data_IF_449422257805
#
_entry.id   IF_449422257805
#
_cell.length_a   1.000
_cell.length_b   1.000
_cell.length_c   1.000
_cell.angle_alpha   90.00
_cell.angle_beta   90.00
_cell.angle_gamma   90.00
#
_symmetry.space_group_name_H-M   'P 1'
#
loop_
_entity.id
_entity.type
_entity.pdbx_description
1 polymer ?
#
# COMPACT_ATOMS: atom_id res chain seq x y z
N UNK A 1 -27.18 -8.88 -12.16
CA UNK A 1 -25.78 -8.09 -11.72
C UNK A 1 -24.87 -8.73 -13.28
N UNK A 2 -24.58 -8.65 -14.04
CA UNK A 2 -23.71 -9.17 -15.13
C UNK A 2 -22.29 -9.09 -15.19
N UNK A 3 -21.19 -10.05 -14.49
CA UNK A 3 -20.22 -10.36 -14.54
C UNK A 3 -19.38 -10.14 -15.74
N UNK A 4 -18.68 -9.47 -16.18
CA UNK A 4 -17.91 -9.33 -17.49
C UNK A 4 -16.88 -10.57 -17.63
N UNK A 5 -16.65 -11.45 -17.29
CA UNK A 5 -15.91 -12.46 -17.26
C UNK A 5 -15.88 -13.14 -18.64
N UNK A 6 -14.16 -12.99 -19.30
CA UNK A 6 -14.19 -13.70 -20.51
C UNK A 6 -13.56 -15.03 -20.88
N UNK A 7 -12.90 -15.51 -19.58
CA UNK A 7 -12.30 -16.68 -19.40
C UNK A 7 -12.64 -17.35 -18.11
N UNK A 8 -12.31 -18.70 -18.37
CA UNK A 8 -12.78 -19.65 -17.15
C UNK A 8 -11.34 -19.57 -16.13
N UNK A 9 -11.57 -20.02 -15.11
CA UNK A 9 -10.32 -20.27 -14.34
C UNK A 9 -9.81 -21.58 -13.21
N UNK A 10 -8.58 -22.23 -13.37
CA UNK A 10 -8.37 -23.49 -13.27
C UNK A 10 -7.19 -23.65 -12.04
N UNK A 11 -7.47 -24.30 -11.37
CA UNK A 11 -6.26 -24.91 -10.16
C UNK A 11 -5.83 -25.68 -10.68
N UNK A 12 -4.16 -25.47 -10.64
CA UNK A 12 -3.42 -26.76 -10.90
C UNK A 12 -2.28 -27.10 -10.14
N UNK A 13 -1.96 -28.29 -9.84
CA UNK A 13 -1.04 -28.67 -9.05
C UNK A 13 0.10 -29.31 -9.43
N UNK A 14 0.36 -28.73 -11.12
CA UNK A 14 1.90 -29.18 -11.60
C UNK A 14 2.31 -28.00 -12.39
N UNK A 15 2.57 -27.04 -11.59
CA UNK A 15 3.04 -25.69 -12.27
C UNK A 15 4.64 -25.93 -12.66
N UNK A 16 5.05 -25.17 -13.61
CA UNK A 16 6.39 -25.55 -14.23
C UNK A 16 7.51 -25.12 -13.52
N UNK A 17 7.40 -24.93 -12.38
CA UNK A 17 7.96 -24.00 -11.50
C UNK A 17 7.87 -25.41 -9.92
N UNK A 18 7.14 -26.57 -9.92
CA UNK A 18 6.79 -26.92 -9.00
C UNK A 18 7.88 -27.35 -8.01
N UNK A 19 9.05 -27.42 -7.70
CA UNK A 19 10.09 -27.18 -6.24
C UNK A 19 9.54 -25.58 -5.84
N UNK A 20 9.23 -24.89 -6.12
CA UNK A 20 9.17 -23.82 -5.69
C UNK A 20 7.97 -23.63 -4.87
N UNK A 21 6.68 -23.95 -6.12
CA UNK A 21 5.75 -23.60 -5.46
C UNK A 21 4.75 -24.99 -5.69
N UNK A 22 3.61 -25.29 -4.83
CA UNK A 22 2.70 -26.58 -4.83
C UNK A 22 1.43 -26.62 -5.82
N UNK A 23 0.98 -25.54 -6.51
CA UNK A 23 -0.03 -25.22 -6.97
C UNK A 23 0.22 -23.39 -7.77
N UNK A 24 -0.85 -23.59 -9.32
CA UNK A 24 -0.50 -21.87 -9.38
C UNK A 24 -2.50 -22.04 -9.90
N UNK A 25 -3.00 -20.99 -10.46
CA UNK A 25 -3.90 -20.88 -10.95
C UNK A 25 -3.76 -20.25 -12.71
N UNK A 26 -4.22 -20.90 -13.50
CA UNK A 26 -4.31 -20.66 -15.11
C UNK A 26 -6.08 -19.98 -15.55
N UNK A 27 -5.60 -19.26 -16.25
CA UNK A 27 -6.84 -18.81 -17.65
C UNK A 27 -6.81 -19.82 -18.51
N UNK A 28 -8.14 -19.93 -18.91
CA UNK A 28 -8.30 -20.38 -19.94
C UNK A 28 -9.49 -19.87 -20.96
N UNK A 29 -9.41 -19.74 -21.95
CA UNK A 29 -10.28 -19.45 -23.37
C UNK A 29 -11.49 -20.37 -23.69
N UNK A 30 -12.85 -19.87 -24.35
CA UNK A 30 -13.53 -20.43 -24.44
C UNK A 30 -13.23 -22.00 -25.21
N UNK A 31 -12.38 -21.61 -26.12
CA UNK A 31 -11.96 -23.19 -26.68
C UNK A 31 -11.07 -24.00 -25.79
N UNK A 32 -11.00 -23.34 -24.50
CA UNK A 32 -10.33 -24.60 -23.84
C UNK A 32 -8.91 -24.48 -23.87
N UNK A 33 -8.20 -23.62 -24.74
CA UNK A 33 -6.97 -23.62 -24.41
C UNK A 33 -6.34 -22.79 -23.36
N UNK A 34 -4.87 -22.71 -22.79
CA UNK A 34 -4.27 -22.28 -21.83
C UNK A 34 -4.18 -20.62 -22.30
N UNK A 35 -4.30 -19.48 -21.64
CA UNK A 35 -3.60 -18.01 -22.28
C UNK A 35 -2.86 -17.50 -20.61
N UNK A 36 -1.52 -17.58 -20.97
CA UNK A 36 -0.47 -16.86 -20.86
C UNK A 36 0.12 -18.17 -19.62
N UNK A 37 0.97 -17.65 -18.62
CA UNK A 37 1.62 -18.46 -17.66
C UNK A 37 1.05 -18.77 -16.39
N UNK A 38 1.62 -19.46 -15.11
CA UNK A 38 1.36 -19.71 -14.08
C UNK A 38 1.42 -18.89 -13.11
N UNK A 39 0.15 -18.42 -12.58
CA UNK A 39 -0.25 -17.25 -11.77
C UNK A 39 0.18 -18.22 -10.46
N UNK A 40 0.95 -17.95 -9.87
CA UNK A 40 1.44 -18.02 -8.06
C UNK A 40 0.98 -16.47 -7.08
N UNK A 41 0.59 -17.14 -6.02
CA UNK A 41 0.66 -16.48 -4.55
C UNK A 41 1.67 -15.00 -4.97
N UNK A 42 1.31 -13.84 -4.81
CA UNK A 42 2.40 -12.75 -5.07
C UNK A 42 2.67 -12.30 -3.47
N UNK A 43 3.91 -12.99 -3.07
CA UNK A 43 4.24 -12.29 -1.64
C UNK A 43 5.10 -10.87 -1.39
N UNK A 44 5.43 -10.13 -2.53
CA UNK A 44 6.11 -9.07 -2.38
C UNK A 44 5.60 -7.93 -2.07
N UNK A 45 6.32 -6.45 -1.53
CA UNK A 45 5.57 -5.60 -1.68
C UNK A 45 5.16 -4.85 -2.66
N UNK A 46 4.19 -4.40 -2.77
CA UNK A 46 3.70 -3.13 -4.41
C UNK A 46 3.05 -2.14 -3.13
N UNK A 47 3.38 -0.73 -3.93
CA UNK A 47 3.32 0.25 -3.22
C UNK A 47 2.29 0.88 -4.46
N UNK A 48 1.53 2.13 -3.57
CA UNK A 48 0.63 2.73 -4.52
C UNK A 48 0.50 3.70 -3.85
N UNK A 49 0.56 5.38 -4.83
CA UNK A 49 0.53 6.80 -4.05
C UNK A 49 -0.66 7.30 -4.41
N UNK A 50 -0.95 7.88 -3.26
CA UNK A 50 -2.35 8.39 -3.85
C UNK A 50 -2.43 10.03 -4.70
N UNK A 51 -3.43 9.77 -5.35
CA UNK A 51 -3.39 10.98 -6.12
C UNK A 51 -4.46 11.92 -5.77
N UNK A 52 -5.70 11.29 -4.90
CA UNK A 52 -6.68 12.27 -4.22
C UNK A 52 -6.50 11.72 -3.27
N UNK A 53 -7.10 12.65 -1.86
CA UNK A 53 -7.56 12.21 -0.73
C UNK A 53 -8.31 13.21 -0.10
N UNK A 54 -9.44 12.25 0.48
CA UNK A 54 -10.85 13.13 1.16
C UNK A 54 -10.81 12.74 2.36
N UNK A 55 -11.07 13.86 3.51
CA UNK A 55 -11.32 13.29 4.53
C UNK A 55 -13.30 13.54 4.88
N UNK A 56 -13.69 12.28 4.72
CA UNK A 56 -15.49 12.04 4.96
C UNK A 56 -15.82 11.82 6.11
N UNK A 57 -17.09 12.67 6.31
CA UNK A 57 -17.84 12.75 7.46
C UNK A 57 -19.41 12.34 7.02
N UNK A 58 -19.35 11.12 7.93
CA UNK A 58 -21.07 10.71 8.05
C UNK A 58 -21.99 10.44 9.72
N UNK A 59 -22.99 10.35 8.94
CA UNK A 59 -24.10 10.01 10.18
C UNK A 59 -24.88 9.33 9.55
N UNK A 60 -24.78 8.02 10.23
CA UNK A 60 -25.62 7.19 9.98
C UNK A 60 -26.37 7.03 11.56
N UNK A 61 -28.19 6.70 10.99
CA UNK A 61 -29.22 7.27 11.62
C UNK A 61 -29.86 5.56 11.49
N UNK A 62 -29.64 5.01 12.08
CA UNK A 62 -30.48 3.20 12.34
C UNK A 62 -31.84 3.41 12.93
N UNK A 63 -32.96 2.89 12.13
CA UNK A 63 -34.59 3.18 12.63
C UNK A 63 -34.72 1.61 12.92
N UNK A 64 -35.33 1.18 13.85
CA UNK A 64 -35.80 -0.29 14.04
C UNK A 64 -37.30 -0.02 13.24
N UNK A 65 -37.24 0.94 11.91
CA UNK A 65 -38.97 1.18 11.71
C UNK A 65 -39.34 -0.35 11.01
N UNK A 66 -40.24 -0.62 11.51
CA UNK A 66 -41.35 -1.92 10.79
C UNK A 66 -42.50 -1.35 10.24
N UNK A 67 -42.41 -1.26 8.79
CA UNK A 67 -44.19 -1.07 8.44
C UNK A 67 -45.00 -1.42 9.01
N UNK A 68 -46.07 -0.66 9.38
CA UNK A 68 -47.53 -1.34 10.32
C UNK A 68 -47.48 -1.76 12.02
N UNK A 69 -45.95 -1.42 12.84
CA UNK A 69 -45.77 -1.06 14.07
C UNK A 69 -45.51 0.09 14.44
N UNK A 70 -45.92 0.43 15.72
CA UNK A 70 -45.70 1.69 16.55
C UNK A 70 -43.97 2.35 16.18
N UNK A 71 -43.94 3.56 15.90
CA UNK A 71 -42.38 4.00 15.56
C UNK A 71 -41.84 3.66 17.61
N UNK A 72 -40.86 2.98 17.28
CA UNK A 72 -39.87 3.00 18.36
C UNK A 72 -39.18 4.48 18.83
N UNK A 73 -39.46 5.14 19.69
CA UNK A 73 -38.87 5.88 19.69
C UNK A 73 -37.05 6.16 20.11
N UNK A 74 -36.27 4.86 19.89
CA UNK A 74 -34.90 4.90 20.26
C UNK A 74 -34.27 4.55 18.78
N UNK A 75 -33.61 5.86 18.19
CA UNK A 75 -32.43 5.41 17.34
C UNK A 75 -31.02 5.72 18.08
N UNK A 76 -30.85 4.90 17.48
CA UNK A 76 -29.17 5.26 17.31
C UNK A 76 -28.44 5.63 16.51
N UNK A 77 -27.98 6.85 17.00
CA UNK A 77 -27.47 7.64 15.90
C UNK A 77 -25.69 7.46 15.84
N UNK A 78 -24.63 6.99 14.70
CA UNK A 78 -23.30 6.69 15.09
C UNK A 78 -22.82 7.80 13.54
N UNK A 79 -22.39 8.54 14.26
CA UNK A 79 -20.94 9.39 13.18
C UNK A 79 -19.75 8.18 13.07
N UNK A 80 -19.68 8.91 11.58
CA UNK A 80 -18.46 7.84 11.14
C UNK A 80 -17.63 8.83 10.93
N UNK A 81 -16.06 9.38 10.39
CA UNK A 81 -14.99 10.06 9.95
C UNK A 81 -14.20 8.65 9.27
N UNK A 82 -13.61 9.05 7.93
CA UNK A 82 -12.80 8.13 7.32
C UNK A 82 -12.18 9.14 6.05
N UNK A 83 -10.97 8.38 6.05
CA UNK A 83 -10.15 9.29 5.15
C UNK A 83 -10.19 8.36 3.82
N UNK A 84 -10.49 8.62 2.87
CA UNK A 84 -10.12 7.96 1.53
C UNK A 84 -9.05 8.48 0.75
N UNK A 85 -8.74 7.34 0.02
CA UNK A 85 -8.06 8.00 -0.89
C UNK A 85 -7.96 7.32 -2.00
N UNK A 86 -7.77 7.92 -3.45
CA UNK A 86 -7.72 7.23 -4.67
C UNK A 86 -6.11 7.08 -5.08
N UNK A 87 -6.00 5.67 -5.46
CA UNK A 87 -4.52 5.12 -5.18
C UNK A 87 -4.18 5.06 -6.60
N UNK A 88 -3.07 4.98 -7.20
CA UNK A 88 -2.22 4.81 -8.52
C UNK A 88 -1.20 3.52 -7.95
N UNK A 89 -0.93 3.01 -8.58
CA UNK A 89 0.14 1.83 -8.27
C UNK A 89 1.50 2.40 -8.71
N UNK A 90 2.60 1.87 -8.14
CA UNK A 90 3.50 2.44 -7.64
C UNK A 90 4.18 3.33 -7.66
N UNK A 91 5.41 4.42 -7.17
CA UNK A 91 6.07 5.67 -6.85
C UNK A 91 6.15 6.54 -7.23
N UNK A 92 5.37 7.59 -7.08
CA UNK A 92 5.95 8.90 -8.06
C UNK A 92 7.03 9.08 -7.59
N UNK A 93 7.83 8.97 -8.84
CA UNK A 93 9.08 9.60 -8.36
C UNK A 93 9.03 11.20 -8.60
N UNK A 94 9.93 12.12 -8.06
CA UNK A 94 9.87 13.19 -8.10
C UNK A 94 10.15 14.53 -9.75
N UNK A 95 10.97 13.23 -10.02
CA UNK A 95 11.77 14.17 -11.67
C UNK A 95 10.77 13.38 -12.61
N UNK A 96 9.30 13.04 -12.32
CA UNK A 96 8.36 12.87 -13.46
C UNK A 96 9.03 11.17 -14.54
N UNK A 97 10.35 10.60 -14.08
CA UNK A 97 10.77 9.82 -14.72
C UNK A 97 10.34 8.13 -14.30
N UNK A 98 8.95 7.29 -14.71
CA UNK A 98 8.31 6.60 -14.32
C UNK A 98 9.07 5.05 -14.94
N UNK A 99 10.59 5.53 -15.18
CA UNK A 99 11.31 4.16 -15.89
C UNK A 99 12.07 3.07 -14.57
N UNK A 100 10.89 3.33 -13.56
CA UNK A 100 11.20 1.69 -12.62
C UNK A 100 9.50 1.26 -12.96
N UNK A 101 9.85 -0.12 -14.05
CA UNK A 101 8.65 -1.26 -13.43
C UNK A 101 7.33 -0.56 -13.04
N UNK A 102 6.22 -0.13 -14.11
CA UNK A 102 4.82 -0.20 -14.09
C UNK A 102 4.74 -1.73 -13.62
N UNK A 103 4.25 -1.52 -12.72
CA UNK A 103 3.32 -3.23 -12.32
C UNK A 103 2.10 -2.50 -12.49
N UNK A 104 1.31 -3.53 -13.47
CA UNK A 104 -0.10 -3.42 -14.27
C UNK A 104 -1.05 -4.39 -13.11
N UNK A 105 -2.40 -4.03 -13.36
CA UNK A 105 -3.21 -4.94 -12.52
C UNK A 105 -4.27 -5.13 -13.47
N UNK A 106 -4.63 -6.44 -13.13
CA UNK A 106 -6.05 -6.72 -14.05
C UNK A 106 -7.08 -8.02 -12.75
N UNK A 107 -7.97 -8.28 -13.08
CA UNK A 107 -9.07 -9.25 -12.40
C UNK A 107 -8.80 -10.66 -13.13
N UNK A 108 -8.71 -11.80 -12.52
CA UNK A 108 -8.82 -12.83 -13.10
C UNK A 108 -9.70 -12.95 -13.95
N UNK A 109 -9.77 -14.01 -15.14
CA UNK A 109 -11.23 -14.08 -16.15
C UNK A 109 -11.18 -12.71 -17.06
N UNK A 110 -10.34 -12.20 -17.15
CA UNK A 110 -10.21 -11.15 -17.71
C UNK A 110 -8.66 -9.91 -18.35
N UNK A 111 -8.85 -9.66 -19.39
CA UNK A 111 -7.14 -8.77 -19.84
C UNK A 111 -7.22 -6.84 -19.63
N UNK A 112 -8.39 -6.74 -18.51
CA UNK A 112 -8.58 -5.30 -18.57
C UNK A 112 -7.24 -5.01 -17.27
N UNK A 113 -7.46 -3.62 -17.47
CA UNK A 113 -6.18 -2.95 -16.42
C UNK A 113 -7.35 -2.04 -15.43
N UNK A 114 -7.21 -2.84 -14.01
CA UNK A 114 -7.72 -1.99 -13.06
C UNK A 114 -7.34 -0.49 -12.93
N UNK A 115 -8.50 0.41 -13.39
CA UNK A 115 -7.81 1.60 -12.82
C UNK A 115 -7.95 2.16 -11.44
N UNK A 116 -9.37 1.64 -10.97
CA UNK A 116 -9.67 1.98 -9.47
C UNK A 116 -9.02 1.32 -8.47
N UNK A 117 -8.28 1.71 -8.09
CA UNK A 117 -7.29 1.59 -6.62
C UNK A 117 -8.07 2.86 -5.33
N UNK A 118 -8.45 2.17 -3.86
CA UNK A 118 -8.99 3.24 -3.50
C UNK A 118 -8.08 2.44 -1.91
N UNK A 119 -7.89 3.65 -1.20
CA UNK A 119 -7.81 3.03 0.42
C UNK A 119 -8.74 4.01 1.31
N UNK A 120 -9.52 2.88 2.30
CA UNK A 120 -10.67 4.01 2.97
C UNK A 120 -9.36 3.44 4.34
N UNK A 121 -9.46 4.71 5.02
CA UNK A 121 -8.72 4.08 6.56
C UNK A 121 -9.65 4.68 7.46
N UNK A 122 -9.98 3.57 8.28
CA UNK A 122 -10.83 3.94 9.70
C UNK A 122 -10.16 3.74 10.96
N UNK A 123 -11.12 4.34 12.00
CA UNK A 123 -10.65 4.45 13.09
C UNK A 123 -11.44 3.07 13.75
N UNK A 124 -10.41 2.25 14.70
CA UNK A 124 -10.95 1.47 15.24
C UNK A 124 -12.17 1.46 16.15
N UNK A 125 -13.00 0.33 16.39
CA UNK A 125 -14.21 0.54 17.04
C UNK A 125 -14.18 -0.03 18.61
N UNK A 126 -13.38 -0.65 18.65
CA UNK A 126 -12.61 -0.90 19.91
C UNK A 126 -11.10 -0.20 20.12
N UNK A 127 -10.64 0.96 20.62
CA UNK A 127 -9.09 1.10 20.75
C UNK A 127 -7.93 0.01 21.39
N UNK A 128 -8.47 -1.28 21.82
CA UNK A 128 -7.53 -1.85 22.13
C UNK A 128 -7.82 -3.14 21.32
N UNK A 129 -8.28 -2.96 19.90
CA UNK A 129 -8.47 -3.80 19.08
C UNK A 129 -6.92 -4.04 18.06
N UNK A 130 -6.77 -4.92 17.59
CA UNK A 130 -5.38 -4.96 16.74
C UNK A 130 -5.69 -3.94 15.30
N UNK A 131 -4.72 -3.10 14.42
CA UNK A 131 -4.62 -2.22 13.61
C UNK A 131 -4.23 -3.61 12.46
N UNK A 132 -5.08 -3.28 11.55
CA UNK A 132 -5.00 -4.80 10.23
C UNK A 132 -5.36 -3.56 9.27
N UNK A 133 -5.14 -4.55 8.11
CA UNK A 133 -5.29 -4.29 6.84
C UNK A 133 -5.85 -5.62 6.12
N UNK A 134 -6.77 -5.08 4.97
CA UNK A 134 -7.76 -5.61 4.14
C UNK A 134 -7.47 -5.43 3.06
N UNK A 135 -8.05 -6.00 1.99
CA UNK A 135 -8.38 -6.33 0.53
C UNK A 135 -9.53 -6.40 0.15
N UNK A 136 -10.42 -5.29 -0.75
CA UNK A 136 -11.55 -5.98 -1.10
C UNK A 136 -11.58 -5.49 -2.54
N UNK A 137 -12.19 -6.44 -3.18
CA UNK A 137 -12.87 -5.94 -5.27
C UNK A 137 -13.73 -6.61 -5.61
N UNK A 138 -13.79 -5.77 -6.82
CA UNK A 138 -15.32 -6.35 -7.27
C UNK A 138 -14.65 -6.41 -9.04
N UNK A 139 -14.83 -7.42 -9.69
CA UNK A 139 -14.85 -7.12 -11.46
C UNK A 139 -15.90 -6.55 -12.02
N UNK A 140 -15.70 -6.28 -12.51
CA UNK A 140 -16.89 -5.35 -13.86
C UNK A 140 -18.16 -6.12 -13.95
N UNK A 141 -19.10 -5.26 -13.69
CA UNK A 141 -20.28 -5.54 -14.02
C UNK A 141 -22.01 -4.93 -14.62
N UNK A 142 -22.49 -5.32 -15.36
CA UNK A 142 -23.84 -4.33 -15.81
C UNK A 142 -25.15 -4.56 -15.04
N UNK A 143 -25.53 -3.39 -14.59
CA UNK A 143 -26.55 -3.44 -13.88
C UNK A 143 -27.36 -2.38 -14.48
N UNK A 144 -29.08 -2.58 -14.19
CA UNK A 144 -30.10 -1.75 -14.24
C UNK A 144 -30.54 -1.10 -13.21
N UNK A 145 -30.72 0.30 -13.50
CA UNK A 145 -30.85 1.22 -12.71
C UNK A 145 -31.99 2.69 -13.29
N UNK A 146 -32.99 2.30 -12.88
CA UNK A 146 -33.94 3.23 -13.48
C UNK A 146 -34.20 3.40 -14.76
N UNK A 147 -34.36 1.85 -15.59
CA UNK A 147 -34.45 1.92 -17.05
C UNK A 147 -32.49 2.31 -17.58
N UNK A 148 -31.97 2.55 -16.93
CA UNK A 148 -30.56 2.46 -17.41
C UNK A 148 -29.45 1.74 -17.11
N UNK A 149 -28.75 1.33 -18.24
CA UNK A 149 -27.55 0.01 -18.48
C UNK A 149 -26.63 1.34 -17.15
N UNK A 150 -25.80 1.02 -16.25
CA UNK A 150 -24.86 0.94 -16.24
C UNK A 150 -23.55 0.56 -15.78
N UNK A 151 -22.95 0.56 -16.24
CA UNK A 151 -21.72 -0.43 -15.95
C UNK A 151 -20.35 -0.01 -14.37
N UNK A 152 -20.43 -0.92 -14.12
CA UNK A 152 -18.97 -0.04 -13.31
C UNK A 152 -17.65 -0.98 -13.20
N UNK A 153 -16.75 -0.41 -13.21
CA UNK A 153 -14.93 -0.54 -13.83
C UNK A 153 -14.69 -1.63 -12.66
N UNK A 154 -13.69 -2.09 -13.03
CA UNK A 154 -13.42 -3.27 -12.55
C UNK A 154 -12.56 -2.31 -10.82
N UNK A 155 -12.59 -2.45 -9.86
CA UNK A 155 -12.08 -2.10 -8.84
C UNK A 155 -11.48 -2.76 -7.42
N UNK A 156 -10.27 -2.21 -6.68
CA UNK A 156 -9.79 -2.95 -5.51
C UNK A 156 -9.52 -1.71 -4.44
N UNK A 157 -9.81 -2.34 -3.09
CA UNK A 157 -10.41 -1.50 -1.89
C UNK A 157 -9.33 -1.70 -1.20
N UNK A 158 -8.24 -0.86 -0.67
CA UNK A 158 -7.63 -1.66 0.50
C UNK A 158 -8.54 -0.54 2.06
N UNK A 159 -9.10 -1.63 2.35
CA UNK A 159 -9.81 -0.97 3.56
C UNK A 159 -8.25 -1.26 5.08
N UNK A 160 -7.87 0.08 5.90
CA UNK A 160 -7.03 -0.13 6.78
C UNK A 160 -7.59 0.41 7.89
N UNK A 161 -7.93 -0.42 9.41
CA UNK A 161 -8.76 -0.17 10.61
C UNK A 161 -6.88 0.32 11.56
N UNK A 162 -6.84 1.54 11.72
CA UNK A 162 -6.02 1.76 12.77
C UNK A 162 -6.91 2.22 14.02
N UNK A 163 -5.41 2.51 15.16
CA UNK A 163 -6.03 3.22 16.40
C UNK A 163 -6.74 4.81 16.36
N UNK A 164 -7.58 4.97 17.12
CA UNK A 164 -8.05 6.35 17.01
C UNK A 164 -7.75 7.22 16.90
N UNK A 165 -6.05 7.51 17.79
CA UNK A 165 -5.21 8.75 17.94
C UNK A 165 -4.33 8.66 16.71
N UNK A 166 -4.11 7.42 15.98
CA UNK A 166 -3.95 7.15 14.84
C UNK A 166 -4.26 8.17 14.07
N UNK A 167 -5.45 7.28 13.70
CA UNK A 167 -6.67 8.49 12.35
C UNK A 167 -6.67 9.56 12.91
N UNK A 168 -6.52 10.23 14.15
CA UNK A 168 -7.04 11.75 14.62
C UNK A 168 -5.78 12.32 13.74
N UNK A 169 -4.76 11.97 13.75
CA UNK A 169 -3.65 12.52 13.73
C UNK A 169 -3.90 12.68 12.25
N UNK A 170 -4.02 11.71 11.39
CA UNK A 170 -4.19 11.40 10.14
C UNK A 170 -5.06 12.20 9.49
N UNK A 171 -5.75 12.77 9.84
CA UNK A 171 -7.29 13.68 9.94
C UNK A 171 -7.46 14.68 10.26
N UNK A 172 -6.24 15.32 11.06
CA UNK A 172 -5.79 16.68 11.39
C UNK A 172 -5.02 17.05 10.26
N UNK A 173 -3.89 16.26 9.88
CA UNK A 173 -3.05 16.33 8.28
C UNK A 173 -3.63 16.60 7.09
N UNK A 174 -5.05 15.52 6.91
CA UNK A 174 -5.58 15.66 5.71
C UNK A 174 -6.25 17.42 5.80
N UNK A 175 -7.02 17.61 7.02
CA UNK A 175 -7.70 18.84 7.35
C UNK A 175 -7.11 20.07 7.26
N UNK A 176 -5.96 20.09 7.49
CA UNK A 176 -5.11 21.10 7.68
C UNK A 176 -4.45 21.39 6.20
N UNK A 177 -4.27 20.70 5.39
CA UNK A 177 -3.65 20.51 3.72
C UNK A 177 -2.11 20.32 4.24
N UNK A 178 -1.52 19.36 5.39
CA UNK A 178 -0.53 19.37 5.57
C UNK A 178 0.11 18.25 4.71
N UNK A 179 -0.59 17.42 4.18
CA UNK A 179 -0.25 16.22 3.12
C UNK A 179 -0.03 16.57 1.98
N UNK A 180 1.75 16.23 1.16
CA UNK A 180 1.65 16.56 0.07
C UNK A 180 1.99 15.28 -0.68
N UNK A 181 2.25 13.93 0.18
CA UNK A 181 2.40 12.81 -0.40
C UNK A 181 1.90 11.60 0.39
N UNK A 182 0.55 10.98 0.62
CA UNK A 182 1.01 9.07 1.11
C UNK A 182 0.68 8.19 0.14
N UNK A 183 1.66 7.19 0.63
CA UNK A 183 2.07 5.95 0.09
C UNK A 183 1.92 4.94 0.71
N UNK A 184 1.00 4.12 0.05
CA UNK A 184 0.40 2.33 0.77
C UNK A 184 1.77 1.72 -0.15
N UNK A 185 2.03 0.63 1.42
CA UNK A 185 3.09 -0.32 0.34
C UNK A 185 2.29 -1.56 1.26
N UNK A 186 1.94 -2.49 0.08
CA UNK A 186 1.32 -3.87 0.68
C UNK A 186 2.23 -4.64 0.56
N UNK A 187 2.56 -5.95 1.25
CA UNK A 187 2.96 -7.06 1.12
C UNK A 187 2.32 -8.40 1.39
N UNK A 188 2.24 -9.84 1.36
CA UNK A 188 1.29 -10.63 1.29
C UNK A 188 -0.40 -10.62 1.40
N UNK A 189 -0.32 -10.17 -0.26
CA UNK A 189 -1.80 -9.54 0.05
C UNK A 189 -2.39 -10.77 -0.76
N UNK A 190 -3.52 -11.31 0.30
CA UNK A 190 -4.33 -12.67 0.11
C UNK A 190 -5.15 -12.61 -1.59
N UNK A 191 -5.25 -13.18 -2.21
CA UNK A 191 -5.78 -12.71 -3.85
C UNK A 191 -4.74 -12.27 -5.00
N UNK A 192 -3.67 -11.91 -4.03
CA UNK A 192 -2.53 -11.08 -5.62
C UNK A 192 -1.91 -12.42 -6.04
N UNK A 193 -1.86 -12.37 -6.94
CA UNK A 193 -1.02 -13.89 -8.37
C UNK A 193 0.05 -12.87 -9.24
N UNK A 194 0.87 -13.60 -9.54
CA UNK A 194 1.46 -13.24 -10.61
C UNK A 194 2.91 -14.38 -11.28
N UNK A 195 3.25 -14.15 -12.22
CA UNK A 195 3.97 -14.83 -13.28
C UNK A 195 5.41 -14.64 -11.80
N UNK A 196 6.39 -16.35 -11.89
CA UNK A 196 7.15 -16.37 -11.39
C UNK A 196 8.14 -15.84 -11.91
N UNK A 197 8.92 -14.74 -10.94
CA UNK A 197 10.16 -14.02 -11.75
C UNK A 197 11.19 -14.02 -10.58
N UNK A 198 12.72 -14.06 -10.71
CA UNK A 198 13.53 -14.06 -10.00
C UNK A 198 14.12 -12.97 -9.74
N UNK A 199 13.45 -11.93 -10.25
CA UNK A 199 13.51 -10.50 -8.82
C UNK A 199 12.40 -10.44 -8.30
N UNK A 200 12.36 -9.66 -7.28
CA UNK A 200 11.52 -9.28 -6.34
C UNK A 200 9.98 -8.44 -6.90
N UNK A 201 10.25 -8.16 -8.20
CA UNK A 201 9.55 -7.11 -8.74
C UNK A 201 8.98 -7.85 -9.63
N UNK A 202 7.63 -7.37 -10.37
CA UNK A 202 6.22 -8.16 -11.26
C UNK A 202 6.25 -6.82 -12.30
N UNK A 203 5.43 -6.94 -12.89
CA UNK A 203 5.27 -6.27 -14.12
C UNK A 203 3.51 -6.20 -13.74
N UNK A 204 2.91 -7.60 -13.68
CA UNK A 204 1.48 -7.49 -13.83
C UNK A 204 1.30 -8.32 -12.86
N UNK A 205 0.40 -8.25 -12.08
CA UNK A 205 -0.25 -8.55 -10.85
C UNK A 205 -1.76 -9.14 -11.31
N UNK A 206 -2.28 -10.54 -11.29
CA UNK A 206 -4.00 -10.52 -11.27
C UNK A 206 -4.46 -11.26 -10.10
N UNK A 207 -5.49 -10.05 -10.11
CA UNK A 207 -6.51 -10.22 -8.71
C UNK A 207 -7.72 -11.17 -8.59
N UNK A 208 -7.22 -12.05 -7.90
CA UNK A 208 -8.75 -12.91 -7.20
C UNK A 208 -9.60 -12.38 -6.53
N UNK A 209 -10.81 -12.17 -6.80
CA UNK A 209 -11.65 -11.55 -5.75
C UNK A 209 -12.39 -12.85 -5.11
N UNK A 210 -13.97 -12.62 -4.15
CA UNK A 210 -14.57 -13.86 -3.84
C UNK A 210 -15.06 -14.62 -4.93
N UNK A 211 -15.44 -15.85 -4.25
CA UNK A 211 -15.96 -16.90 -5.29
C UNK A 211 -16.93 -17.01 -5.96
N UNK A 212 -18.18 -15.97 -5.13
CA UNK A 212 -19.13 -15.72 -6.26
C UNK A 212 -19.30 -14.96 -7.02
N UNK A 213 -18.15 -14.08 -7.59
CA UNK A 213 -17.79 -12.99 -8.50
C UNK A 213 -16.82 -13.92 -9.58
N UNK A 214 -15.94 -14.72 -8.85
CA UNK A 214 -14.89 -15.75 -9.99
C UNK A 214 -14.24 -17.10 -9.18
N UNK A 215 -14.91 -17.81 -10.15
CA UNK A 215 -14.94 -19.47 -9.66
C UNK A 215 -14.12 -20.05 -10.40
N UNK A 216 -13.18 -20.95 -9.66
CA UNK A 216 -12.37 -21.07 -10.02
C UNK A 216 -12.57 -22.62 -10.54
N UNK A 217 -12.20 -23.79 -10.69
CA UNK A 217 -12.36 -24.91 -11.06
C UNK A 217 -10.97 -25.14 -9.98
N UNK A 218 -11.56 -26.56 -9.28
CA UNK A 218 -10.83 -27.10 -8.38
C UNK A 218 -10.71 -28.92 -9.46
N UNK A 219 -9.01 -29.40 -9.28
CA UNK A 219 -9.23 -30.97 -9.32
C UNK A 219 -9.64 -31.86 -8.67
N UNK A 220 -10.44 -32.79 -8.79
CA UNK A 220 -11.02 -34.01 -8.04
C UNK A 220 -10.37 -33.63 -6.79
N UNK A 221 -10.40 -33.91 -5.61
CA UNK A 221 -9.89 -34.29 -4.56
C UNK A 221 -9.45 -33.49 -4.01
N UNK A 222 -8.72 -32.49 -4.06
CA UNK A 222 -8.08 -30.79 -3.64
C UNK A 222 -9.23 -30.50 -2.16
N UNK A 223 -8.21 -30.09 -1.91
CA UNK A 223 -8.86 -29.59 -0.31
C UNK A 223 -8.65 -28.89 0.29
N UNK A 224 -7.83 -27.95 -0.16
CA UNK A 224 -7.82 -26.10 -0.52
C UNK A 224 -8.32 -25.44 -1.04
N UNK A 225 -8.44 -24.08 -0.66
CA UNK A 225 -9.42 -23.11 -1.81
C UNK A 225 -7.80 -22.00 -2.22
N UNK A 226 -7.96 -21.69 -3.38
CA UNK A 226 -7.07 -20.38 -3.68
C UNK A 226 -7.30 -19.09 -2.79
N UNK A 227 -5.99 -18.60 -2.78
CA UNK A 227 -6.26 -17.64 -1.77
C UNK A 227 -7.57 -16.24 -2.40
N UNK A 228 -7.87 -15.93 -1.82
CA UNK A 228 -9.11 -14.69 -2.92
C UNK A 228 -8.93 -13.21 -1.62
N UNK A 229 -8.96 -12.17 -2.25
CA UNK A 229 -9.05 -10.83 -1.31
C UNK A 229 -9.58 -10.84 -0.41
N UNK A 230 -8.86 -10.32 0.65
CA UNK A 230 -9.33 -10.43 2.23
C UNK A 230 -7.79 -9.48 2.71
N UNK A 231 -7.14 -11.04 3.99
CA UNK A 231 -6.56 -10.12 4.67
C UNK A 231 -5.15 -9.59 3.89
N UNK A 232 -4.46 -8.34 4.48
CA UNK A 232 -3.29 -8.19 3.71
C UNK A 232 -2.13 -8.62 4.83
N UNK A 233 -1.32 -9.38 4.80
CA UNK A 233 0.08 -9.49 5.88
C UNK A 233 0.80 -8.32 6.01
N UNK A 234 1.30 -7.70 5.30
CA UNK A 234 1.94 -6.15 5.63
C UNK A 234 1.77 -5.41 5.03
N UNK A 235 1.17 -4.29 6.10
CA UNK A 235 0.85 -2.90 4.91
C UNK A 235 1.74 -1.65 6.14
N UNK A 236 2.02 -0.56 5.26
CA UNK A 236 2.67 0.38 5.66
C UNK A 236 2.39 2.00 4.99
N UNK A 237 1.59 2.71 6.03
CA UNK A 237 0.70 3.71 5.46
C UNK A 237 2.36 4.73 5.60
N UNK A 238 2.99 5.54 4.68
CA UNK A 238 3.45 7.08 4.99
C UNK A 238 3.09 7.77 3.87
N UNK A 239 2.45 8.94 5.00
CA UNK A 239 2.32 10.28 5.04
C UNK A 239 3.25 11.71 5.09
N UNK A 240 3.62 12.20 4.14
CA UNK A 240 4.86 12.76 4.02
C UNK A 240 4.37 14.26 3.67
N UNK A 241 5.36 15.11 4.26
CA UNK A 241 5.35 16.18 4.18
C UNK A 241 6.42 16.96 3.42
N UNK A 242 6.56 17.67 1.85
CA UNK A 242 7.82 18.28 0.92
C UNK A 242 8.37 19.64 1.63
N UNK A 243 9.01 19.61 2.47
CA UNK A 243 9.84 20.57 2.17
C UNK A 243 11.40 21.27 2.02
N UNK A 244 10.49 21.89 1.27
CA UNK A 244 11.64 22.76 0.11
C UNK A 244 12.71 23.28 0.78
N UNK A 245 14.00 22.86 1.40
CA UNK A 245 15.33 23.24 2.20
C UNK A 245 15.79 24.05 1.15
N UNK A 246 15.46 25.54 1.05
CA UNK A 246 16.35 26.51 0.34
C UNK A 246 18.09 26.16 0.77
N UNK A 247 18.31 26.17 -0.68
CA UNK A 247 20.05 25.72 -0.44
C UNK A 247 20.65 27.06 -0.02
N UNK A 248 21.33 27.07 0.83
CA UNK A 248 21.76 28.48 1.47
C UNK A 248 22.53 29.32 0.18
N UNK A 249 22.09 30.39 -0.05
CA UNK A 249 23.21 30.87 -1.45
C UNK A 249 24.42 31.31 -0.76
N UNK A 250 25.53 30.98 -1.10
CA UNK A 250 26.57 31.20 -0.24
C UNK A 250 26.72 32.71 -0.54
N UNK A 251 26.93 33.00 0.72
CA UNK A 251 27.37 34.45 0.93
C UNK A 251 27.97 35.01 -0.19
N UNK A 252 27.79 36.24 -0.81
CA UNK A 252 28.61 36.78 -1.78
C UNK A 252 30.07 37.06 -1.12
N UNK A 253 31.03 35.42 -1.97
CA UNK A 253 32.39 35.93 -1.65
C UNK A 253 32.25 37.26 -1.67
N UNK A 254 32.88 38.04 -0.33
CA UNK A 254 33.51 39.46 -0.20
C UNK A 254 34.36 39.90 -2.01
N UNK A 255 33.79 40.67 -2.16
CA UNK A 255 34.27 41.22 -3.61
C UNK A 255 35.69 41.97 -3.24
N UNK A 256 37.02 41.45 -3.64
CA UNK A 256 38.36 42.24 -3.12
C UNK A 256 38.08 43.36 -3.82
N UNK A 257 37.95 44.16 -2.77
CA UNK A 257 37.89 45.51 -2.65
C UNK A 257 38.99 46.11 -3.37
N UNK A 258 38.86 46.53 -4.84
CA UNK A 258 39.51 47.15 -5.67
C UNK A 258 39.56 48.75 -5.32
N UNK A 259 40.22 49.26 -4.14
CA UNK A 259 39.83 50.27 -3.24
C UNK A 259 41.58 51.08 -3.41
N UNK A 260 41.68 52.02 -4.74
CA UNK A 260 42.64 53.37 -4.52
C UNK A 260 42.13 53.73 -3.64
N UNK A 261 42.40 53.90 -2.04
CA UNK A 261 42.73 54.22 -0.44
C UNK A 261 41.73 55.96 -0.58
N UNK A 262 40.62 55.81 0.38
CA UNK A 262 40.65 56.96 1.30
C UNK A 262 39.96 56.45 2.72
N UNK A 263 40.61 56.89 3.91
CA UNK A 263 40.66 56.61 4.85
C UNK A 263 39.08 56.47 6.20
N UNK A 264 38.70 55.69 6.14
CA UNK A 264 37.24 55.87 7.02
C UNK A 264 37.12 55.25 8.34
N UNK A 265 36.91 56.00 9.61
CA UNK A 265 37.40 55.50 10.97
C UNK A 265 36.53 53.74 11.68
N UNK A 266 37.43 53.32 12.55
CA UNK A 266 37.44 52.10 12.84
C UNK A 266 36.22 51.98 13.61
N UNK A 267 35.53 50.85 13.57
CA UNK A 267 34.25 50.36 14.71
C UNK A 267 34.89 48.84 15.59
N UNK A 268 34.38 48.64 16.83
CA UNK A 268 35.14 47.49 17.24
C UNK A 268 34.60 46.19 16.58
N UNK A 269 35.07 44.88 16.84
CA UNK A 269 34.86 43.72 16.52
C UNK A 269 34.46 43.00 17.14
N UNK A 270 32.98 42.24 17.02
CA UNK A 270 32.25 41.65 17.74
C UNK A 270 32.45 40.41 17.46
N UNK A 271 33.29 39.38 18.15
CA UNK A 271 33.60 38.03 18.33
C UNK A 271 32.65 36.94 17.54
N UNK A 272 32.82 36.45 17.08
CA UNK A 272 31.88 34.93 16.48
C UNK A 272 31.82 34.17 17.36
N UNK A 273 30.59 33.50 17.54
CA UNK A 273 30.24 32.17 18.03
C UNK A 273 31.13 31.31 17.60
N UNK A 274 32.15 30.32 18.25
CA UNK A 274 32.29 28.99 18.21
C UNK A 274 31.64 27.92 18.19
N UNK A 275 31.19 27.28 17.11
CA UNK A 275 30.17 26.20 17.07
C UNK A 275 30.91 24.91 17.67
N UNK A 276 30.99 24.60 18.56
CA UNK A 276 31.47 23.21 19.08
C UNK A 276 30.32 22.66 20.05
N UNK A 277 29.92 21.70 19.55
CA UNK A 277 29.06 20.23 20.17
C UNK A 277 28.97 19.10 19.10
N UNK A 278 30.13 18.17 19.06
CA UNK A 278 29.60 16.98 18.65
C UNK A 278 29.15 16.36 19.97
N UNK A 279 27.50 15.92 19.65
CA UNK A 279 26.85 15.31 20.75
C UNK A 279 27.53 14.35 21.76
N UNK A 280 27.94 13.89 22.58
CA UNK A 280 28.36 12.51 23.10
C UNK A 280 27.29 11.81 22.97
N UNK A 281 26.07 11.76 23.04
CA UNK A 281 25.27 10.85 22.86
C UNK A 281 24.91 9.97 21.89
N UNK A 282 25.52 10.77 20.50
CA UNK A 282 25.62 9.79 19.46
C UNK A 282 26.56 8.65 19.14
N UNK A 283 27.80 9.26 19.54
CA UNK A 283 28.95 7.91 19.73
C UNK A 283 28.52 6.95 20.51
N UNK A 284 28.07 7.36 21.81
CA UNK A 284 27.07 6.11 22.72
C UNK A 284 26.71 4.83 22.22
N UNK A 285 25.64 5.61 20.94
CA UNK A 285 24.79 5.01 20.13
C UNK A 285 25.42 3.58 19.42
N UNK A 286 25.90 4.94 18.74
CA UNK A 286 27.29 3.85 17.50
C UNK A 286 27.90 2.52 18.47
N UNK A 287 28.95 2.97 19.58
CA UNK A 287 29.30 1.66 20.65
C UNK A 287 28.55 0.56 20.41
N UNK A 288 27.21 0.81 20.84
CA UNK A 288 26.02 -0.35 21.00
C UNK A 288 25.38 -1.29 19.80
N UNK A 289 25.39 -0.55 18.51
CA UNK A 289 25.31 -0.98 17.62
C UNK A 289 26.75 -1.68 16.75
N UNK A 290 28.21 -2.02 17.25
CA UNK A 290 28.72 -2.74 16.42
C UNK A 290 28.76 -4.00 17.75
N UNK A 291 28.17 -3.98 18.96
CA UNK A 291 28.48 -4.82 19.83
C UNK A 291 27.51 -5.95 19.07
N UNK A 292 26.12 -5.46 18.85
CA UNK A 292 24.65 -6.14 18.59
C UNK A 292 25.15 -7.10 17.59
N UNK A 293 25.46 -6.20 16.26
CA UNK A 293 26.30 -6.75 14.65
C UNK A 293 27.13 -8.32 15.13
N UNK A 294 28.05 -8.21 15.99
CA UNK A 294 29.02 -8.96 16.67
C UNK A 294 28.66 -10.40 17.05
N UNK A 295 27.52 -9.83 17.78
CA UNK A 295 26.25 -10.96 18.27
C UNK A 295 25.55 -11.74 17.11
N UNK A 296 25.48 -10.89 16.50
CA UNK A 296 24.50 -11.77 14.93
C UNK A 296 25.60 -12.70 14.00
N UNK A 297 26.61 -11.89 13.96
CA UNK A 297 27.97 -13.24 13.44
C UNK A 297 28.27 -13.89 13.81
N UNK A 298 28.06 -14.12 15.13
CA UNK A 298 28.78 -15.37 16.54
C UNK A 298 27.65 -16.29 16.18
N UNK A 299 26.19 -16.40 16.42
CA UNK A 299 24.90 -16.94 16.25
C UNK A 299 25.10 -17.17 15.04
N UNK A 300 25.19 -16.48 13.34
CA UNK A 300 25.21 -16.97 12.53
C UNK A 300 26.24 -18.16 12.31
N UNK A 301 27.79 -17.65 12.39
CA UNK A 301 28.52 -18.82 12.83
C UNK A 301 28.25 -20.35 13.51
N UNK A 302 27.78 -19.99 14.68
CA UNK A 302 27.32 -20.98 15.43
C UNK A 302 26.39 -22.39 14.90
N UNK A 303 24.95 -21.47 14.07
CA UNK A 303 23.91 -22.54 13.15
C UNK A 303 25.17 -23.16 11.60
N UNK A 304 25.92 -21.95 11.64
CA UNK A 304 26.83 -22.72 10.10
C UNK A 304 27.08 -23.82 10.93
N UNK A 305 28.27 -23.97 12.02
CA UNK A 305 29.15 -24.93 12.26
C UNK A 305 27.94 -26.06 13.24
N UNK A 306 26.68 -26.27 13.55
CA UNK A 306 25.70 -26.99 13.88
C UNK A 306 25.36 -28.10 12.54
N UNK A 307 24.41 -26.66 11.49
CA UNK A 307 24.15 -27.66 10.26
C UNK A 307 24.75 -28.45 9.45
N UNK A 308 26.26 -28.09 9.56
CA UNK A 308 27.35 -28.63 9.07
C UNK A 308 28.22 -29.83 9.50
N UNK A 309 28.07 -30.04 10.63
CA UNK A 309 28.42 -31.50 11.80
C UNK A 309 27.26 -32.45 11.49
N UNK A 310 25.74 -32.22 11.20
CA UNK A 310 25.21 -33.58 10.80
C UNK A 310 24.84 -33.92 9.34
#
# INVERSE_FOLDING_TARGET
>A
MDLHLERRLRLHTEPEHKSLYSWAINEFDEQGQQIGHDRIPWGWTLRFTATDVVLGHGIEIKSDYQPGEAASTTREVTQRQVIRAQLRPGIALHDGDYRRIKTTFSMFGTNRTIKCFQLDIHPLADPAGQESCRAWGMVSYTYETDFRNETTEDCVTFEMFVKPETFARYAAMVADGSVDEMILSVGLVSGFYSEWSPSISTHHVKVLTEDKDQRVDLPPGLQFEPLRLGPVGDATLSVNRILTIAKRTPDPQPVEPTTKAEPVPAIPETPAPEMALTDPRILKALGSLRRAAWFIVALLALIFVTTLSR
#
